data_IF_343292216548
#
_entry.id   IF_343292216548
#
_cell.length_a   1.000
_cell.length_b   1.000
_cell.length_c   1.000
_cell.angle_alpha   90.00
_cell.angle_beta   90.00
_cell.angle_gamma   90.00
#
_symmetry.space_group_name_H-M   'P 1'
#
loop_
_entity.id
_entity.type
_entity.pdbx_description
1 polymer ?
#
# COMPACT_ATOMS: atom_id res chain seq x y z
N UNK A 1 23.34 7.01 16.02
CA UNK A 1 22.82 7.24 14.53
C UNK A 1 23.42 6.86 13.50
N UNK A 2 22.85 5.61 12.91
CA UNK A 2 23.26 5.33 12.01
C UNK A 2 22.53 5.71 10.78
N UNK A 3 23.26 6.18 9.42
CA UNK A 3 22.81 6.59 8.32
C UNK A 3 22.86 5.01 8.08
N UNK A 4 21.84 4.47 7.07
CA UNK A 4 21.71 3.63 5.78
C UNK A 4 22.21 3.91 4.61
N UNK A 5 23.49 4.58 4.55
CA UNK A 5 24.29 4.79 3.16
C UNK A 5 23.71 3.89 2.01
N UNK A 6 22.77 3.53 1.10
CA UNK A 6 22.88 2.35 -0.04
C UNK A 6 23.82 3.11 -1.23
N UNK A 7 25.11 2.55 -1.15
CA UNK A 7 25.73 2.51 -2.38
C UNK A 7 25.16 1.95 -3.60
N UNK A 8 24.92 3.30 -4.84
CA UNK A 8 24.49 2.47 -5.95
C UNK A 8 25.54 1.60 -6.84
N UNK A 9 25.41 0.32 -7.23
CA UNK A 9 26.18 -0.05 -8.08
C UNK A 9 25.91 0.06 -9.39
N UNK A 10 26.84 0.55 -10.55
CA UNK A 10 26.55 0.81 -11.53
C UNK A 10 26.45 -0.58 -12.27
N UNK A 11 25.60 -1.18 -12.70
CA UNK A 11 25.74 -2.40 -13.78
C UNK A 11 25.47 -2.37 -14.86
N UNK A 12 26.10 -2.51 -16.05
CA UNK A 12 25.77 -2.84 -17.60
C UNK A 12 24.86 -3.41 -17.65
N UNK A 13 23.82 -3.08 -18.78
CA UNK A 13 22.82 -3.66 -18.87
C UNK A 13 22.76 -3.94 -20.38
N UNK A 14 23.38 -5.35 -19.94
CA UNK A 14 23.14 -5.98 -21.26
C UNK A 14 21.62 -6.62 -21.57
N UNK A 15 21.55 -6.83 -22.89
CA UNK A 15 19.58 -7.16 -23.05
C UNK A 15 19.20 -8.75 -22.57
N UNK A 16 19.76 -9.13 -21.99
CA UNK A 16 19.41 -10.18 -21.12
C UNK A 16 18.34 -9.91 -19.79
N UNK A 17 18.39 -8.72 -19.59
CA UNK A 17 17.78 -8.36 -18.59
C UNK A 17 15.74 -7.60 -19.44
N UNK A 18 16.17 -7.50 -20.50
CA UNK A 18 14.75 -6.91 -21.30
C UNK A 18 13.90 -8.62 -21.23
N UNK A 19 14.24 -9.81 -21.63
CA UNK A 19 13.38 -10.79 -21.70
C UNK A 19 12.97 -11.15 -19.90
N UNK A 20 13.50 -10.70 -18.74
CA UNK A 20 13.03 -11.42 -17.81
C UNK A 20 11.85 -10.60 -17.18
N UNK A 21 11.47 -9.24 -17.98
CA UNK A 21 10.65 -8.12 -17.48
C UNK A 21 9.33 -8.45 -18.02
N UNK A 22 9.82 -9.58 -19.04
CA UNK A 22 7.83 -10.02 -19.57
C UNK A 22 7.31 -10.96 -18.76
N UNK A 23 7.94 -11.69 -17.81
CA UNK A 23 7.53 -12.68 -17.14
C UNK A 23 7.08 -12.61 -15.84
N UNK A 24 6.97 -11.24 -15.51
CA UNK A 24 6.27 -10.61 -14.14
C UNK A 24 4.76 -10.93 -14.31
N UNK A 25 4.59 -12.09 -13.67
CA UNK A 25 2.92 -12.32 -13.08
C UNK A 25 2.30 -11.56 -12.28
N UNK A 26 1.64 -10.41 -12.79
CA UNK A 26 0.66 -9.68 -11.54
C UNK A 26 0.08 -10.56 -10.25
N UNK A 27 0.39 -10.48 -9.22
CA UNK A 27 -0.18 -10.86 -8.00
C UNK A 27 -1.66 -10.64 -7.93
N UNK A 28 -2.89 -11.18 -8.34
CA UNK A 28 -3.85 -10.69 -8.32
C UNK A 28 -4.79 -11.72 -6.66
N UNK A 29 -4.99 -10.73 -5.84
CA UNK A 29 -5.56 -10.93 -4.28
C UNK A 29 -7.06 -11.09 -5.09
N UNK A 30 -7.78 -10.39 -5.94
CA UNK A 30 -8.97 -10.11 -5.97
C UNK A 30 -9.08 -8.59 -5.13
N UNK A 31 -10.77 -8.47 -4.80
CA UNK A 31 -11.19 -7.42 -4.58
C UNK A 31 -11.23 -7.17 -3.56
N UNK A 32 -10.56 -5.81 -2.84
CA UNK A 32 -10.33 -5.08 -1.26
C UNK A 32 -11.52 -4.61 -0.97
N UNK A 33 -12.58 -5.85 -0.51
CA UNK A 33 -13.79 -5.35 0.06
C UNK A 33 -13.67 -6.21 1.59
N UNK A 34 -13.12 -6.42 1.95
CA UNK A 34 -12.79 -7.12 3.51
C UNK A 34 -13.00 -5.95 4.40
N UNK A 35 -13.87 -6.16 5.29
CA UNK A 35 -13.92 -4.53 6.13
C UNK A 35 -13.23 -5.19 7.60
N UNK A 36 -12.30 -4.47 8.52
CA UNK A 36 -11.99 -4.79 9.48
C UNK A 36 -13.02 -4.16 10.88
N UNK A 37 -13.29 -4.94 11.75
CA UNK A 37 -14.86 -4.61 12.19
C UNK A 37 -14.78 -3.25 13.27
N UNK A 38 -13.25 -3.01 13.64
CA UNK A 38 -13.28 -2.30 14.81
C UNK A 38 -12.03 -0.81 14.73
N UNK A 39 -12.03 -0.60 12.99
CA UNK A 39 -11.00 0.41 12.49
C UNK A 39 -11.86 0.70 10.71
N UNK A 40 -12.89 -0.17 10.86
CA UNK A 40 -13.37 0.30 9.29
C UNK A 40 -12.19 0.08 8.07
N UNK A 41 -10.93 -0.29 8.08
CA UNK A 41 -10.30 0.20 6.84
C UNK A 41 -10.84 -1.41 6.12
N UNK A 42 -10.50 -1.10 4.88
CA UNK A 42 -10.18 -2.23 3.72
C UNK A 42 -8.95 -3.40 3.46
N UNK A 43 -9.32 -4.26 3.28
CA UNK A 43 -8.41 -5.37 3.47
C UNK A 43 -9.15 -6.50 1.81
N UNK A 44 -7.58 -7.03 1.66
CA UNK A 44 -7.94 -7.74 0.88
C UNK A 44 -8.74 -9.39 1.42
N UNK A 45 -8.94 -10.28 0.96
CA UNK A 45 -9.69 -11.55 1.84
C UNK A 45 -8.29 -12.91 2.43
N UNK A 46 -6.57 -11.98 1.42
CA UNK A 46 -5.65 -13.09 1.34
C UNK A 46 -4.93 -12.15 2.65
N UNK A 47 -4.94 -11.69 2.85
CA UNK A 47 -4.29 -10.65 4.31
C UNK A 47 -4.91 -11.19 5.66
N UNK A 48 -5.81 -11.88 5.61
CA UNK A 48 -7.05 -12.34 6.68
C UNK A 48 -6.08 -13.22 7.81
N UNK A 49 -6.29 -12.78 9.25
CA UNK A 49 -5.12 -13.57 10.08
C UNK A 49 -4.95 -15.09 9.67
N UNK A 50 -4.23 -15.93 9.60
CA UNK A 50 -4.16 -17.10 9.46
C UNK A 50 -5.06 -18.11 10.61
N UNK A 51 -5.18 -17.39 11.54
CA UNK A 51 -5.62 -17.89 12.59
C UNK A 51 -7.59 -18.16 12.49
N UNK A 52 -8.12 -16.84 11.53
CA UNK A 52 -9.38 -16.35 11.51
C UNK A 52 -9.81 -17.49 10.36
N UNK A 53 -11.41 -16.97 10.56
CA UNK A 53 -11.82 -17.99 9.29
C UNK A 53 -12.13 -17.41 8.27
N UNK A 54 -12.49 -17.58 6.75
CA UNK A 54 -13.01 -16.93 6.12
C UNK A 54 -14.41 -16.39 5.76
N UNK A 55 -15.17 -16.84 6.77
CA UNK A 55 -16.97 -16.14 7.45
C UNK A 55 -16.58 -15.59 8.42
N UNK A 56 -15.15 -14.89 9.48
CA UNK A 56 -15.17 -13.94 9.94
C UNK A 56 -13.98 -13.65 9.83
N UNK A 57 -13.41 -13.13 9.28
CA UNK A 57 -11.84 -12.59 9.37
C UNK A 57 -11.47 -11.43 9.68
N UNK A 58 -10.08 -11.96 10.62
CA UNK A 58 -9.77 -10.73 11.27
C UNK A 58 -8.51 -10.62 10.85
N UNK A 59 -8.12 -9.12 10.96
CA UNK A 59 -6.85 -7.98 10.30
C UNK A 59 -6.19 -7.57 11.18
N UNK A 60 -4.70 -7.66 11.47
CA UNK A 60 -4.05 -6.88 12.53
C UNK A 60 -3.02 -6.04 11.91
N UNK A 61 -3.02 -5.34 10.76
CA UNK A 61 -2.66 -4.50 10.29
C UNK A 61 -2.67 -3.08 10.33
N UNK A 62 -4.38 -2.80 10.21
CA UNK A 62 -4.91 -1.65 10.69
C UNK A 62 -4.30 -0.94 12.23
N UNK A 63 -5.23 -1.87 13.16
CA UNK A 63 -5.17 -1.26 14.39
C UNK A 63 -5.07 -2.40 15.65
N UNK A 64 -3.54 -3.60 15.16
CA UNK A 64 -3.80 -4.41 15.72
C UNK A 64 -4.62 -5.48 16.39
N UNK A 65 -5.63 -5.39 15.77
CA UNK A 65 -7.33 -6.15 16.20
C UNK A 65 -8.15 -5.47 17.18
N UNK A 66 -7.92 -3.72 17.31
CA UNK A 66 -8.47 -3.14 18.14
C UNK A 66 -7.59 -2.42 19.25
N UNK A 67 -6.42 -3.15 19.18
CA UNK A 67 -5.29 -2.56 20.27
C UNK A 67 -4.88 -1.54 20.16
N UNK A 68 -5.29 -0.76 18.99
CA UNK A 68 -4.69 0.50 19.20
C UNK A 68 -5.81 1.05 18.06
N UNK A 69 -5.40 2.69 18.54
CA UNK A 69 -6.91 3.74 18.14
C UNK A 69 -6.28 4.42 17.22
N UNK A 70 -6.46 4.07 16.28
CA UNK A 70 -5.94 4.86 14.62
C UNK A 70 -6.80 6.60 15.53
N UNK A 71 -5.82 7.90 15.16
CA UNK A 71 -5.88 9.22 15.21
C UNK A 71 -7.19 9.29 13.74
N UNK A 72 -8.65 9.63 13.52
CA UNK A 72 -9.14 10.39 12.55
C UNK A 72 -7.98 11.30 11.58
N UNK A 73 -8.30 11.09 10.33
CA UNK A 73 -7.91 11.65 9.61
C UNK A 73 -8.00 13.14 9.45
N UNK A 74 -6.83 13.95 9.52
CA UNK A 74 -6.89 15.36 10.04
C UNK A 74 -7.77 16.03 8.21
N UNK A 75 -7.88 16.82 8.01
CA UNK A 75 -7.91 17.64 6.69
C UNK A 75 -7.17 17.46 5.84
N UNK A 76 -6.75 17.85 4.34
CA UNK A 76 -5.97 17.85 3.97
C UNK A 76 -5.60 19.50 3.86
N UNK A 77 -4.15 20.22 4.22
CA UNK A 77 -4.03 21.49 3.84
C UNK A 77 -4.32 22.10 2.59
N UNK A 78 -5.50 23.06 2.33
CA UNK A 78 -5.73 23.31 0.84
C UNK A 78 -5.05 23.08 -0.39
N UNK A 79 -3.62 23.10 0.16
CA UNK A 79 -2.29 23.46 -1.29
C UNK A 79 -2.27 21.73 -1.51
N UNK A 80 -2.11 20.79 -0.13
CA UNK A 80 -2.18 19.53 -1.08
C UNK A 80 -3.52 18.64 -1.02
N UNK A 81 -4.52 19.36 -0.79
CA UNK A 81 -5.92 19.07 -1.04
C UNK A 81 -5.98 19.14 -2.96
N UNK A 82 -5.54 20.33 -3.08
CA UNK A 82 -5.44 20.87 -4.37
C UNK A 82 -4.48 19.84 -5.25
N UNK A 83 -3.46 19.72 -4.91
CA UNK A 83 -1.95 19.01 -5.60
C UNK A 83 -3.06 18.01 -6.12
N UNK A 84 -3.69 16.94 -4.97
CA UNK A 84 -4.33 15.70 -4.99
C UNK A 84 -5.67 15.73 -6.43
N UNK A 85 -6.43 16.63 -6.11
CA UNK A 85 -7.86 17.00 -6.91
C UNK A 85 -7.79 17.70 -8.20
N UNK A 86 -6.97 18.10 -8.37
CA UNK A 86 -7.08 19.51 -9.53
C UNK A 86 -7.01 18.60 -10.79
N UNK A 87 -6.87 19.09 -11.73
CA UNK A 87 -6.38 18.71 -13.25
C UNK A 87 -5.46 19.76 -13.60
N UNK A 88 -4.77 20.85 -13.42
CA UNK A 88 -3.68 21.78 -13.10
C UNK A 88 -2.48 21.35 -13.61
N UNK A 89 -1.50 21.78 -14.39
CA UNK A 89 -0.10 21.27 -14.41
C UNK A 89 0.82 21.08 -13.27
N UNK A 90 0.27 21.49 -12.10
CA UNK A 90 1.00 21.19 -10.92
C UNK A 90 0.97 20.02 -10.46
N UNK A 91 -0.56 19.78 -10.08
CA UNK A 91 -1.21 18.62 -9.42
C UNK A 91 -0.85 17.46 -10.47
N UNK A 92 -0.66 17.32 -11.72
CA UNK A 92 -0.23 16.46 -12.63
C UNK A 92 1.31 15.92 -12.57
N UNK A 93 1.98 16.61 -12.54
CA UNK A 93 3.44 17.02 -12.46
C UNK A 93 3.88 16.56 -11.20
N UNK A 94 3.71 16.23 -9.77
CA UNK A 94 3.68 15.44 -8.53
C UNK A 94 3.59 14.04 -8.57
#
# INVERSE_FOLDING_TARGET
>A
NQVCSRKRQNVNITSERIIINNRIKRNDLGRMNQTCIHCDAKFWMEEKNQNSSFAYPTFLTCCAHGKVRLPRLVELPPYLLNLYTSSNSDAISF
#
